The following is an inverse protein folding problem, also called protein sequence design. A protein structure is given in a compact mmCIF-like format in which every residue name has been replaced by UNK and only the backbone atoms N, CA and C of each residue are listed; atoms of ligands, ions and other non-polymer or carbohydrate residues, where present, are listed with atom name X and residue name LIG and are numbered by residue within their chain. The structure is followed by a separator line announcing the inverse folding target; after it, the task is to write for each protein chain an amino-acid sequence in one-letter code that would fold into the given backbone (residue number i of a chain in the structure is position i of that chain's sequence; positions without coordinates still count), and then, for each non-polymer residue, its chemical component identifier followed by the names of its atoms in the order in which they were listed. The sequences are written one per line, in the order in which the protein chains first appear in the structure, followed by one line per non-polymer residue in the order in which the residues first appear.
data_IF_313252451755
#
_entry.id   IF_313252451755
#
_cell.length_a   1.000
_cell.length_b   1.000
_cell.length_c   1.000
_cell.angle_alpha   90.00
_cell.angle_beta   90.00
_cell.angle_gamma   90.00
#
_symmetry.space_group_name_H-M   'P 1'
#
loop_
_entity.id
_entity.type
_entity.pdbx_description
1 polymer ?
#
# COMPACT_ATOMS: atom_id res chain seq x y z
N UNK A 1 27.07 -38.85 -16.61
CA UNK A 1 26.50 -38.65 -15.78
C UNK A 1 27.02 -36.86 -15.16
N UNK A 2 27.02 -35.81 -16.25
CA UNK A 2 27.96 -34.43 -15.78
C UNK A 2 27.37 -34.01 -14.86
N UNK A 3 28.23 -33.93 -13.67
CA UNK A 3 28.17 -33.03 -12.15
C UNK A 3 27.91 -32.16 -12.66
N UNK A 4 26.52 -31.24 -11.89
CA UNK A 4 26.27 -30.00 -12.75
C UNK A 4 26.95 -28.92 -11.48
N UNK A 5 27.72 -28.14 -11.75
CA UNK A 5 28.99 -27.19 -11.28
C UNK A 5 28.51 -25.41 -11.40
N UNK A 6 27.37 -25.11 -10.70
CA UNK A 6 27.10 -23.51 -10.56
C UNK A 6 28.05 -22.86 -10.90
N UNK A 7 29.56 -23.31 -10.25
CA UNK A 7 30.65 -22.20 -10.89
C UNK A 7 31.28 -22.43 -12.65
N UNK A 8 31.22 -23.49 -12.90
CA UNK A 8 31.57 -23.78 -13.73
C UNK A 8 30.52 -23.19 -15.03
N UNK A 9 29.23 -23.24 -15.39
CA UNK A 9 28.37 -22.13 -15.58
C UNK A 9 28.41 -21.27 -15.57
N UNK A 10 28.35 -20.36 -14.31
CA UNK A 10 28.75 -19.21 -14.66
C UNK A 10 30.37 -18.66 -15.75
N UNK A 11 30.91 -19.46 -14.88
CA UNK A 11 32.68 -19.05 -16.15
C UNK A 11 32.54 -19.12 -17.35
N UNK A 12 31.41 -20.51 -17.73
CA UNK A 12 31.34 -20.67 -19.27
C UNK A 12 30.50 -19.63 -19.83
N UNK A 13 29.55 -18.83 -19.41
CA UNK A 13 28.37 -17.87 -18.80
C UNK A 13 29.18 -16.46 -19.91
N UNK A 14 30.10 -16.61 -18.29
CA UNK A 14 31.11 -15.03 -18.93
C UNK A 14 31.95 -15.47 -19.88
N UNK A 15 32.35 -16.34 -20.51
CA UNK A 15 33.38 -16.47 -21.56
C UNK A 15 32.95 -15.99 -22.79
N UNK A 16 31.66 -16.01 -22.71
CA UNK A 16 30.78 -14.87 -23.92
C UNK A 16 31.30 -13.10 -24.44
N UNK A 17 31.59 -12.63 -22.82
CA UNK A 17 31.88 -11.75 -23.01
C UNK A 17 33.54 -11.00 -22.78
N UNK A 18 34.01 -11.90 -22.03
CA UNK A 18 35.48 -12.06 -21.00
C UNK A 18 36.25 -13.16 -20.87
N UNK A 19 37.63 -12.95 -21.37
CA UNK A 19 38.76 -13.57 -21.68
C UNK A 19 38.63 -13.89 -19.86
N UNK A 20 39.06 -15.34 -19.13
CA UNK A 20 38.41 -15.61 -18.45
C UNK A 20 40.07 -15.95 -17.96
N UNK A 21 40.63 -15.85 -16.76
CA UNK A 21 41.76 -16.14 -16.16
C UNK A 21 41.57 -17.07 -14.95
N UNK A 22 41.76 -17.90 -14.49
CA UNK A 22 41.36 -18.97 -13.19
C UNK A 22 43.11 -18.92 -12.38
N UNK A 23 42.81 -17.56 -11.20
CA UNK A 23 43.54 -17.17 -10.20
C UNK A 23 43.74 -18.50 -9.69
N UNK A 24 42.55 -19.06 -9.22
CA UNK A 24 42.63 -20.30 -8.04
C UNK A 24 41.70 -20.94 -8.27
N UNK A 25 41.72 -22.12 -9.18
CA UNK A 25 40.54 -22.94 -9.56
C UNK A 25 39.30 -21.89 -10.31
N UNK A 26 38.09 -22.46 -9.33
CA UNK A 26 36.82 -21.89 -9.94
C UNK A 26 36.42 -20.87 -9.16
N UNK A 27 37.11 -20.58 -8.00
CA UNK A 27 36.78 -19.93 -6.68
C UNK A 27 37.18 -18.48 -7.03
N UNK A 28 38.54 -18.27 -7.25
CA UNK A 28 39.14 -17.33 -7.92
C UNK A 28 39.51 -16.51 -9.24
N UNK A 29 38.59 -16.08 -10.41
CA UNK A 29 38.98 -15.72 -11.24
C UNK A 29 39.33 -14.02 -11.80
N UNK A 30 40.17 -13.76 -12.86
CA UNK A 30 40.51 -12.85 -13.51
C UNK A 30 39.41 -12.26 -14.58
N UNK A 31 38.77 -11.42 -14.81
CA UNK A 31 37.82 -10.97 -16.36
C UNK A 31 38.74 -9.99 -17.04
N UNK A 32 39.41 -10.23 -17.62
CA UNK A 32 40.31 -9.05 -19.11
C UNK A 32 41.27 -8.25 -17.95
N UNK A 33 41.80 -8.66 -17.12
CA UNK A 33 42.41 -8.11 -16.35
C UNK A 33 41.90 -6.80 -15.33
N UNK A 34 40.06 -6.71 -15.64
CA UNK A 34 39.60 -5.70 -15.38
C UNK A 34 39.09 -5.38 -14.40
N UNK A 35 38.62 -6.79 -14.22
CA UNK A 35 38.01 -7.35 -12.67
C UNK A 35 38.64 -8.40 -12.10
N UNK A 36 38.36 -9.01 -10.44
CA UNK A 36 38.26 -10.07 -10.08
C UNK A 36 37.36 -10.26 -9.27
N UNK A 37 36.64 -11.86 -9.38
CA UNK A 37 35.50 -12.45 -9.21
C UNK A 37 36.04 -13.75 -8.39
N UNK A 38 35.63 -13.39 -6.45
CA UNK A 38 35.31 -14.13 -5.85
C UNK A 38 34.14 -15.12 -6.08
N UNK A 39 33.86 -16.54 -6.04
CA UNK A 39 33.03 -17.13 -6.23
C UNK A 39 32.43 -18.03 -5.30
N UNK A 40 31.23 -18.29 -5.07
CA UNK A 40 30.68 -18.73 -3.96
C UNK A 40 29.56 -19.49 -4.42
N UNK A 41 29.59 -20.82 -3.92
CA UNK A 41 27.78 -21.16 -4.20
C UNK A 41 27.24 -21.97 -3.35
N UNK A 42 25.99 -22.27 -2.94
CA UNK A 42 25.74 -22.93 -1.92
C UNK A 42 23.98 -23.61 -2.61
N UNK A 43 23.80 -24.37 -1.95
CA UNK A 43 22.67 -24.82 -2.31
C UNK A 43 21.27 -24.62 -1.65
N UNK A 44 19.98 -24.32 -1.82
CA UNK A 44 18.81 -23.88 -1.46
C UNK A 44 18.99 -25.11 -0.26
N UNK A 45 18.90 -24.76 1.21
CA UNK A 45 19.06 -25.38 2.49
C UNK A 45 17.55 -25.48 2.96
N UNK A 46 16.26 -24.95 2.06
CA UNK A 46 15.01 -25.46 2.47
C UNK A 46 13.82 -24.20 1.98
N UNK A 47 12.80 -24.50 1.96
CA UNK A 47 11.78 -23.49 2.29
C UNK A 47 10.50 -23.59 2.93
N UNK A 48 10.25 -22.46 3.32
CA UNK A 48 8.65 -22.20 4.30
C UNK A 48 8.26 -21.50 3.81
N UNK A 49 6.59 -21.11 4.37
CA UNK A 49 5.67 -20.31 3.85
C UNK A 49 5.64 -18.93 3.48
N UNK A 50 6.79 -18.14 3.49
CA UNK A 50 7.64 -16.99 3.10
C UNK A 50 9.01 -16.86 2.72
N UNK A 51 9.64 -17.85 2.60
CA UNK A 51 11.32 -18.41 1.80
C UNK A 51 11.03 -19.28 0.93
N UNK A 52 11.89 -19.03 -0.59
CA UNK A 52 11.31 -19.92 -1.13
C UNK A 52 12.94 -20.08 -1.49
N UNK A 53 13.91 -19.75 -0.76
CA UNK A 53 15.42 -20.05 -0.50
C UNK A 53 16.29 -19.36 0.87
N UNK A 54 16.90 -20.26 1.20
CA UNK A 54 17.83 -20.07 2.38
C UNK A 54 19.50 -20.99 2.15
N UNK A 55 19.87 -19.71 1.70
CA UNK A 55 21.98 -19.91 1.59
C UNK A 55 22.99 -19.76 2.18
N UNK A 56 23.64 -20.31 2.40
CA UNK A 56 25.03 -20.04 3.40
C UNK A 56 26.19 -19.92 2.82
N UNK A 57 26.81 -18.57 3.13
CA UNK A 57 27.81 -18.15 2.50
C UNK A 57 28.88 -17.39 3.49
N UNK A 58 30.38 -17.76 3.18
CA UNK A 58 31.47 -17.73 4.07
C UNK A 58 32.32 -16.94 2.88
N UNK A 59 32.72 -16.17 3.37
CA UNK A 59 34.00 -14.89 2.89
C UNK A 59 35.05 -14.92 3.61
N UNK A 60 36.19 -15.65 2.58
CA UNK A 60 37.57 -15.97 3.73
C UNK A 60 38.08 -14.43 3.55
N UNK A 61 38.57 -14.02 4.59
CA UNK A 61 39.03 -13.05 5.31
C UNK A 61 40.65 -12.50 4.56
N UNK A 62 40.88 -13.52 4.36
CA UNK A 62 42.64 -13.90 3.49
C UNK A 62 42.53 -13.69 1.93
N UNK A 63 41.55 -14.01 1.02
CA UNK A 63 40.93 -13.88 0.11
C UNK A 63 40.63 -12.77 -0.15
N UNK A 64 39.97 -11.99 0.56
CA UNK A 64 39.00 -10.67 0.56
C UNK A 64 40.13 -9.69 0.55
N UNK A 65 41.13 -9.56 1.88
CA UNK A 65 42.03 -8.40 1.96
C UNK A 65 43.05 -8.63 0.73
N UNK A 66 43.68 -9.68 -0.05
CA UNK A 66 44.19 -9.98 -0.87
C UNK A 66 43.80 -9.30 -2.37
N UNK A 67 42.43 -9.39 -2.79
CA UNK A 67 42.23 -8.40 -3.94
C UNK A 67 41.44 -7.19 -3.70
N UNK A 68 40.76 -7.05 -2.52
CA UNK A 68 40.05 -5.83 -2.17
C UNK A 68 40.91 -4.28 -2.42
N UNK A 69 41.78 -4.33 -2.80
CA UNK A 69 42.04 -3.05 -3.49
C UNK A 69 41.98 -2.72 -5.09
N UNK A 70 41.79 -3.94 -5.52
CA UNK A 70 41.29 -4.27 -6.76
C UNK A 70 40.17 -3.77 -7.30
N UNK A 71 39.85 -3.79 -8.51
CA UNK A 71 37.97 -4.04 -9.14
C UNK A 71 37.30 -5.14 -8.88
N UNK A 72 36.83 -5.42 -7.67
CA UNK A 72 36.69 -6.84 -7.05
C UNK A 72 35.43 -6.79 -6.73
N UNK A 73 34.89 -8.58 -6.86
CA UNK A 73 33.61 -8.09 -6.73
C UNK A 73 33.46 -10.26 -6.01
N UNK A 74 32.84 -9.81 -5.04
CA UNK A 74 31.89 -11.21 -4.58
C UNK A 74 30.50 -11.63 -5.59
N UNK A 75 30.84 -13.07 -6.34
CA UNK A 75 29.24 -13.82 -6.77
C UNK A 75 29.19 -14.70 -5.83
N UNK A 76 27.39 -14.60 -4.92
CA UNK A 76 27.28 -15.91 -4.43
C UNK A 76 25.98 -16.46 -5.31
N UNK A 77 26.16 -17.42 -5.65
CA UNK A 77 25.60 -18.39 -6.91
C UNK A 77 24.49 -18.89 -5.50
N UNK A 78 23.18 -18.52 -5.94
CA UNK A 78 22.01 -19.38 -5.06
C UNK A 78 21.61 -20.36 -6.11
N UNK A 79 21.65 -21.70 -5.54
CA UNK A 79 21.19 -22.71 -6.29
C UNK A 79 19.76 -23.46 -6.16
N UNK A 80 18.90 -23.04 -6.81
CA UNK A 80 17.29 -24.10 -6.69
C UNK A 80 17.30 -25.26 -7.35
N UNK A 81 18.13 -25.82 -8.11
CA UNK A 81 17.86 -27.02 -9.40
C UNK A 81 18.98 -26.84 -10.26
N UNK A 82 19.11 -27.89 -11.43
CA UNK A 82 19.80 -27.75 -12.34
C UNK A 82 19.32 -26.77 -13.44
N UNK A 83 20.20 -26.01 -13.72
CA UNK A 83 19.92 -24.75 -14.21
C UNK A 83 19.02 -23.59 -13.70
N UNK A 84 18.56 -23.53 -12.33
CA UNK A 84 17.69 -22.32 -11.89
C UNK A 84 19.03 -22.00 -10.62
N UNK A 85 19.79 -20.98 -11.30
CA UNK A 85 21.08 -20.13 -10.53
C UNK A 85 20.68 -18.98 -10.73
N UNK A 86 20.36 -18.13 -9.31
CA UNK A 86 20.46 -16.64 -8.68
C UNK A 86 21.80 -15.95 -8.69
N UNK A 87 22.59 -15.73 -9.41
CA UNK A 87 23.52 -14.91 -9.04
C UNK A 87 23.58 -13.55 -7.98
N UNK A 88 23.83 -13.12 -6.99
CA UNK A 88 24.29 -12.37 -6.21
C UNK A 88 25.68 -11.41 -6.31
N UNK A 89 25.88 -10.30 -6.91
CA UNK A 89 27.02 -10.09 -7.23
C UNK A 89 27.24 -8.83 -6.35
N UNK A 90 27.65 -8.90 -5.48
CA UNK A 90 28.24 -7.60 -4.42
C UNK A 90 30.20 -7.10 -5.24
N UNK A 91 30.34 -5.42 -5.12
CA UNK A 91 31.24 -4.94 -5.16
C UNK A 91 31.93 -5.07 -4.38
N UNK A 92 33.31 -4.71 -4.12
CA UNK A 92 34.16 -4.83 -2.75
C UNK A 92 33.45 -3.58 -1.98
N UNK A 93 33.32 -2.42 -2.35
CA UNK A 93 33.19 -1.55 -1.75
C UNK A 93 31.87 -1.26 -1.26
N UNK A 94 30.33 -1.95 -1.72
CA UNK A 94 28.91 -2.34 -1.27
C UNK A 94 29.51 -3.21 0.09
N UNK A 95 30.33 -4.45 -0.56
CA UNK A 95 30.80 -5.26 0.94
C UNK A 95 31.07 -5.02 1.81
N UNK A 96 31.96 -4.23 1.92
CA UNK A 96 32.52 -3.51 2.90
C UNK A 96 31.71 -2.55 4.01
N UNK A 97 30.45 -1.86 3.22
CA UNK A 97 29.21 -1.70 3.96
C UNK A 97 28.90 -2.62 5.02
N UNK A 98 28.58 -3.72 4.78
CA UNK A 98 27.95 -4.86 5.17
C UNK A 98 29.04 -5.46 5.98
N UNK A 99 30.13 -6.03 5.52
CA UNK A 99 31.06 -6.50 6.44
C UNK A 99 31.46 -5.87 7.59
N UNK A 100 31.26 -4.57 7.78
CA UNK A 100 31.42 -4.20 9.26
C UNK A 100 30.41 -5.06 10.48
N UNK A 101 29.17 -5.23 9.68
CA UNK A 101 28.09 -5.79 10.79
C UNK A 101 28.54 -7.28 10.72
N UNK A 102 28.91 -8.09 10.08
CA UNK A 102 29.38 -9.27 10.18
C UNK A 102 30.48 -10.10 11.27
N UNK A 103 30.24 -10.43 11.92
CA UNK A 103 31.25 -10.89 13.22
C UNK A 103 32.52 -12.06 12.41
N UNK A 104 33.54 -11.58 12.26
CA UNK A 104 34.63 -12.70 11.89
C UNK A 104 34.75 -13.89 12.52
N UNK A 105 34.45 -14.76 11.78
CA UNK A 105 34.12 -15.97 12.54
C UNK A 105 35.18 -17.68 12.01
N UNK A 106 36.56 -18.03 12.76
CA UNK A 106 37.31 -18.53 11.79
C UNK A 106 37.65 -18.27 10.57
N UNK A 107 38.06 -16.85 10.76
CA UNK A 107 38.57 -16.50 9.34
C UNK A 107 38.06 -16.01 8.17
N UNK A 108 36.49 -16.22 8.74
CA UNK A 108 35.43 -16.05 7.62
C UNK A 108 34.48 -14.94 8.15
N UNK A 109 34.11 -13.92 6.97
CA UNK A 109 32.56 -13.41 7.15
C UNK A 109 31.25 -14.37 6.95
N UNK A 110 30.29 -14.72 8.28
CA UNK A 110 29.55 -15.46 7.54
C UNK A 110 28.01 -14.84 7.32
N UNK A 111 27.23 -15.08 6.68
CA UNK A 111 26.09 -14.59 6.63
C UNK A 111 24.87 -15.70 5.66
N UNK A 112 23.65 -15.24 5.71
CA UNK A 112 22.61 -16.12 4.67
C UNK A 112 22.35 -15.22 4.13
N UNK A 113 22.06 -15.35 2.62
CA UNK A 113 21.30 -14.75 1.73
C UNK A 113 19.67 -15.40 1.74
N UNK A 114 18.68 -15.04 2.14
CA UNK A 114 17.18 -15.57 1.93
C UNK A 114 16.40 -14.77 0.81
N UNK A 115 15.82 -15.87 0.02
CA UNK A 115 14.94 -15.33 -1.34
C UNK A 115 13.61 -15.35 -0.52
N UNK A 116 12.98 -14.24 -0.89
CA UNK A 116 11.12 -14.53 -0.33
C UNK A 116 10.40 -14.80 -1.97
N UNK A 117 9.67 -15.41 -1.44
CA UNK A 117 8.12 -15.49 -2.46
C UNK A 117 7.94 -14.43 -3.78
N UNK A 118 8.64 -13.03 -3.08
CA UNK A 118 8.38 -11.76 -4.17
C UNK A 118 9.57 -11.57 -4.61
N UNK A 119 10.43 -12.93 -4.62
CA UNK A 119 12.00 -12.70 -5.28
C UNK A 119 12.96 -11.95 -5.01
N UNK A 120 12.60 -11.12 -3.87
CA UNK A 120 13.73 -10.27 -3.06
C UNK A 120 14.48 -11.16 -2.45
N UNK A 121 15.75 -10.59 -2.49
CA UNK A 121 17.27 -11.29 -1.77
C UNK A 121 17.71 -10.13 -0.42
N UNK A 122 17.81 -10.67 0.64
CA UNK A 122 18.18 -10.60 1.77
C UNK A 122 19.18 -11.14 2.17
N UNK A 123 20.33 -10.16 3.09
CA UNK A 123 21.40 -10.75 3.38
C UNK A 123 21.55 -10.52 4.76
N UNK A 124 21.06 -11.91 5.74
CA UNK A 124 21.22 -12.11 7.42
C UNK A 124 22.08 -11.89 8.13
N UNK A 125 22.27 -11.25 8.88
CA UNK A 125 23.61 -11.41 9.70
C UNK A 125 23.10 -11.61 11.13
N UNK A 126 23.35 -12.81 11.39
CA UNK A 126 22.75 -13.53 12.58
C UNK A 126 22.86 -12.86 13.67
N UNK A 127 22.13 -13.23 14.43
CA UNK A 127 21.44 -12.38 15.91
C UNK A 127 21.71 -10.37 15.92
N UNK A 128 22.05 -10.26 14.67
CA UNK A 128 21.93 -8.66 14.42
C UNK A 128 20.61 -7.88 13.59
N UNK A 129 20.61 -8.54 12.34
CA UNK A 129 19.68 -8.04 11.51
C UNK A 129 19.75 -8.31 10.08
N UNK A 130 19.23 -7.69 8.88
CA UNK A 130 19.06 -8.51 7.46
C UNK A 130 19.30 -6.96 6.74
N UNK A 131 19.66 -6.70 5.57
CA UNK A 131 20.34 -6.04 4.55
C UNK A 131 18.94 -6.46 3.38
N UNK A 132 18.58 -5.30 2.69
CA UNK A 132 17.82 -5.76 1.44
C UNK A 132 19.05 -5.49 0.25
N UNK A 133 18.99 -6.81 -0.42
CA UNK A 133 20.13 -6.93 -1.22
C UNK A 133 19.60 -6.88 -2.58
N UNK A 134 18.29 -7.85 -2.84
CA UNK A 134 17.92 -7.84 -4.32
C UNK A 134 18.68 -7.02 -5.49
N UNK A 135 19.18 -5.68 -5.47
CA UNK A 135 19.25 -4.69 -6.59
C UNK A 135 20.89 -5.77 -6.75
N UNK A 136 21.75 -6.76 -5.92
CA UNK A 136 23.06 -6.90 -6.58
C UNK A 136 22.49 -8.38 -7.44
N UNK A 137 21.19 -8.77 -7.75
CA UNK A 137 20.61 -9.59 -8.39
C UNK A 137 20.71 -9.92 -9.78
N UNK A 138 21.77 -10.76 -10.36
CA UNK A 138 22.44 -10.52 -11.48
C UNK A 138 22.97 -9.00 -12.03
N UNK A 139 23.54 -8.87 -11.36
CA UNK A 139 24.63 -7.16 -11.55
C UNK A 139 25.75 -7.83 -12.33
N UNK A 140 25.47 -7.03 -13.77
CA UNK A 140 26.97 -8.32 -14.21
C UNK A 140 27.72 -6.78 -14.78
N UNK A 141 27.54 -5.58 -14.02
CA UNK A 141 28.26 -4.63 -14.71
C UNK A 141 29.70 -4.56 -13.79
N UNK A 142 30.81 -5.41 -14.66
CA UNK A 142 32.23 -5.84 -13.84
C UNK A 142 33.25 -4.18 -14.16
N UNK A 143 32.72 -2.99 -14.41
CA UNK A 143 33.68 -1.56 -15.18
C UNK A 143 34.11 -0.77 -13.34
N UNK A 144 35.05 -0.84 -13.58
CA UNK A 144 35.91 0.23 -12.81
C UNK A 144 35.02 1.28 -12.13
N UNK A 145 34.89 1.42 -10.58
CA UNK A 145 34.11 2.52 -9.61
C UNK A 145 33.66 3.81 -10.69
N UNK A 146 34.68 4.51 -11.02
CA UNK A 146 34.97 5.77 -11.85
C UNK A 146 34.12 5.54 -13.19
N UNK A 147 33.99 4.29 -13.69
CA UNK A 147 33.23 4.54 -15.39
C UNK A 147 32.27 4.16 -14.87
N UNK A 148 31.37 3.50 -13.67
CA UNK A 148 29.89 3.43 -13.96
C UNK A 148 28.91 4.34 -13.70
N UNK A 149 28.60 5.17 -14.87
CA UNK A 149 27.68 5.71 -15.17
C UNK A 149 26.39 5.77 -15.12
N UNK A 150 25.79 4.27 -15.01
CA UNK A 150 24.76 4.22 -15.17
C UNK A 150 23.54 3.75 -14.25
N UNK A 151 23.90 2.76 -13.89
CA UNK A 151 23.37 2.00 -12.19
C UNK A 151 24.62 1.75 -11.44
N UNK A 152 24.49 1.86 -10.15
CA UNK A 152 25.16 0.98 -9.06
C UNK A 152 24.23 0.47 -8.05
N UNK A 153 24.55 -0.76 -7.78
CA UNK A 153 23.00 -1.15 -6.96
C UNK A 153 23.54 -0.68 -5.77
N UNK A 154 22.60 -0.43 -4.70
CA UNK A 154 22.56 0.10 -3.39
C UNK A 154 22.38 -0.71 -2.49
N UNK A 155 22.86 -0.74 -1.04
CA UNK A 155 22.34 -1.23 0.37
C UNK A 155 21.41 -0.75 0.57
N UNK A 156 20.35 -1.63 0.63
CA UNK A 156 18.83 -1.60 1.38
C UNK A 156 19.14 -1.08 3.05
N UNK A 157 18.11 -0.52 3.37
CA UNK A 157 18.66 -0.37 5.12
C UNK A 157 18.61 -1.20 6.41
N UNK A 158 19.53 -1.22 6.61
CA UNK A 158 19.99 -1.89 7.68
C UNK A 158 18.39 -2.53 8.74
N UNK A 159 17.88 -3.99 8.68
CA UNK A 159 16.78 -3.72 9.43
C UNK A 159 17.23 -4.83 10.71
N UNK A 160 17.40 -4.13 11.82
CA UNK A 160 17.98 -5.18 12.97
C UNK A 160 16.99 -6.07 13.64
N UNK A 161 17.65 -7.25 13.98
CA UNK A 161 17.10 -8.60 14.95
C UNK A 161 16.40 -7.88 15.95
N UNK A 162 15.21 -8.27 16.35
CA UNK A 162 14.84 -7.17 17.53
C UNK A 162 14.79 -8.94 18.71
N UNK A 163 15.49 -8.82 19.85
CA UNK A 163 15.72 -9.76 20.48
C UNK A 163 14.19 -9.94 21.38
N UNK A 164 13.45 -11.25 21.61
CA UNK A 164 12.18 -11.63 22.15
C UNK A 164 12.35 -11.39 23.52
N UNK A 165 11.13 -10.13 23.97
CA UNK A 165 11.18 -9.01 25.01
C UNK A 165 10.33 -7.67 24.29
N UNK A 166 9.28 -8.06 23.81
CA UNK A 166 8.65 -7.12 22.97
C UNK A 166 7.75 -7.74 21.73
N UNK A 167 6.83 -7.93 21.05
CA UNK A 167 6.16 -8.26 19.69
C UNK A 167 5.97 -7.05 19.73
N UNK A 168 6.74 -6.75 18.22
CA UNK A 168 6.61 -5.43 17.33
C UNK A 168 7.03 -6.12 16.18
N UNK A 169 6.27 -6.46 14.82
CA UNK A 169 6.28 -7.38 13.77
C UNK A 169 7.55 -6.76 12.78
N UNK A 170 7.94 -7.61 12.17
CA UNK A 170 8.37 -7.00 10.78
C UNK A 170 7.38 -7.13 9.96
N UNK A 171 7.71 -5.75 8.81
CA UNK A 171 6.37 -5.74 8.14
C UNK A 171 6.47 -6.98 6.87
N UNK A 172 5.47 -7.66 7.10
CA UNK A 172 4.79 -8.05 6.04
C UNK A 172 4.37 -7.05 4.67
N UNK A 173 4.74 -7.51 3.36
CA UNK A 173 4.34 -6.57 2.83
C UNK A 173 2.48 -6.13 3.11
N UNK A 174 1.94 -4.75 3.54
CA UNK A 174 1.10 -4.53 4.57
C UNK A 174 -0.07 -5.64 3.74
N UNK A 175 -0.29 -6.35 4.30
CA UNK A 175 -1.76 -7.26 3.69
C UNK A 175 -2.52 -6.53 3.47
N UNK A 176 -3.19 -6.05 2.18
CA UNK A 176 -4.38 -5.27 1.74
C UNK A 176 -5.28 -4.87 2.93
N UNK A 177 -5.92 -4.22 3.73
CA UNK A 177 -7.00 -4.39 4.70
C UNK A 177 -8.22 -4.88 4.86
N UNK A 178 -8.52 -5.41 3.07
CA UNK A 178 -9.56 -6.21 2.84
C UNK A 178 -9.29 -7.80 3.23
N UNK A 179 -7.95 -7.76 3.04
CA UNK A 179 -7.78 -9.05 3.07
C UNK A 179 -7.52 -9.28 4.67
N UNK A 180 -6.36 -8.54 5.41
CA UNK A 180 -7.01 -8.74 6.76
C UNK A 180 -7.86 -8.89 7.76
N UNK A 181 -8.67 -7.69 6.84
CA UNK A 181 -10.29 -8.21 7.57
C UNK A 181 -11.05 -9.46 7.42
N UNK A 182 -11.17 -9.60 6.55
CA UNK A 182 -11.40 -11.46 6.02
C UNK A 182 -10.88 -12.31 6.21
N UNK A 183 -9.02 -12.35 6.68
CA UNK A 183 -8.79 -13.21 7.55
C UNK A 183 -8.83 -13.07 8.93
N UNK A 184 -8.66 -11.85 9.72
CA UNK A 184 -8.81 -11.96 11.19
C UNK A 184 -10.26 -11.63 11.50
N UNK A 185 -11.47 -11.94 10.76
CA UNK A 185 -12.62 -12.12 11.03
C UNK A 185 -13.04 -13.46 11.32
N UNK A 186 -12.20 -14.20 10.71
CA UNK A 186 -12.29 -15.60 10.82
C UNK A 186 -11.32 -16.54 11.89
N UNK A 187 -10.82 -15.42 12.64
CA UNK A 187 -9.62 -16.09 13.75
C UNK A 187 -9.87 -15.98 14.99
N UNK A 188 -11.18 -16.89 15.05
CA UNK A 188 -11.38 -16.75 16.50
C UNK A 188 -10.83 -17.13 17.39
N UNK A 189 -9.15 -17.95 17.48
CA UNK A 189 -8.53 -17.78 18.39
C UNK A 189 -7.43 -16.54 18.73
N UNK A 190 -7.66 -15.45 17.92
CA UNK A 190 -6.71 -14.19 17.85
C UNK A 190 -8.02 -12.92 17.76
N UNK A 191 -8.51 -13.07 18.17
CA UNK A 191 -9.72 -11.81 18.37
C UNK A 191 -9.09 -10.47 18.28
N UNK A 192 -7.94 -10.42 18.76
CA UNK A 192 -7.38 -8.92 18.90
C UNK A 192 -6.86 -8.70 17.45
N UNK A 193 -6.46 -9.44 16.95
CA UNK A 193 -6.07 -9.02 15.35
C UNK A 193 -7.22 -8.57 14.55
N UNK A 194 -8.59 -9.28 14.41
CA UNK A 194 -9.43 -8.27 14.05
C UNK A 194 -9.77 -6.74 14.81
N UNK A 195 -9.64 -6.93 15.61
CA UNK A 195 -10.01 -5.43 16.49
C UNK A 195 -8.75 -4.08 16.25
N UNK A 196 -7.61 -4.84 15.84
CA UNK A 196 -6.32 -4.21 15.06
C UNK A 196 -7.14 -3.92 13.45
N UNK A 197 -7.16 -4.71 12.92
CA UNK A 197 -8.01 -4.55 11.43
C UNK A 197 -9.12 -3.46 11.54
N UNK A 198 -10.22 -3.21 12.61
CA UNK A 198 -10.95 -2.75 12.37
C UNK A 198 -10.82 -1.41 12.29
N UNK A 199 -9.65 -1.05 13.36
CA UNK A 199 -9.06 0.47 14.25
C UNK A 199 -8.46 0.97 12.61
N UNK A 200 -7.70 0.23 11.82
CA UNK A 200 -7.18 1.01 11.08
C UNK A 200 -8.67 0.99 9.95
N UNK A 201 -9.10 0.21 9.25
CA UNK A 201 -10.75 0.52 8.94
C UNK A 201 -10.92 1.96 8.98
N UNK A 202 -11.34 2.07 10.91
CA UNK A 202 -12.54 3.52 10.85
C UNK A 202 -11.29 4.53 10.89
N UNK A 203 -9.95 4.51 11.12
CA UNK A 203 -8.81 5.60 11.45
C UNK A 203 -8.76 5.31 9.60
N UNK A 204 -8.98 4.63 8.31
CA UNK A 204 -8.79 5.06 7.21
C UNK A 204 -9.87 5.76 6.63
N UNK A 205 -11.02 5.54 6.89
CA UNK A 205 -12.01 5.96 5.94
C UNK A 205 -12.17 7.82 7.16
N UNK A 206 -11.23 8.01 8.12
CA UNK A 206 -11.33 9.48 8.30
C UNK A 206 -12.29 9.22 10.18
N UNK A 207 -12.01 8.36 10.86
CA UNK A 207 -12.76 8.50 11.92
C UNK A 207 -11.24 8.20 12.97
N UNK A 208 -10.74 9.38 13.94
CA UNK A 208 -10.56 9.38 14.86
C UNK A 208 -10.92 8.81 15.92
N UNK A 209 -10.36 7.34 16.06
CA UNK A 209 -10.57 5.99 17.31
C UNK A 209 -9.18 6.15 18.09
N UNK A 210 -10.00 5.16 19.12
CA UNK A 210 -9.04 4.36 20.38
C UNK A 210 -9.28 2.87 20.76
N UNK A 211 -8.21 2.08 20.31
CA UNK A 211 -8.60 0.59 20.64
C UNK A 211 -8.47 1.06 22.45
N UNK A 212 -9.89 0.38 22.91
CA UNK A 212 -9.84 -0.02 24.33
C UNK A 212 -9.58 -1.62 25.12
N UNK A 213 -10.11 -2.33 23.86
CA UNK A 213 -9.95 -3.69 23.92
C UNK A 213 -9.44 -4.88 25.64
N UNK A 214 -10.49 -5.61 25.86
CA UNK A 214 -9.59 -6.67 26.88
C UNK A 214 -10.76 -6.96 27.38
N UNK A 215 -10.88 -7.84 28.34
CA UNK A 215 -11.53 -9.11 29.15
C UNK A 215 -12.89 -8.08 29.50
N UNK A 216 -13.97 -8.36 28.85
CA UNK A 216 -14.88 -6.94 29.67
C UNK A 216 -15.11 -6.24 28.67
N UNK A 217 -14.52 -5.26 27.69
CA UNK A 217 -14.62 -4.04 26.91
C UNK A 217 -15.08 -4.03 25.74
N UNK A 218 -15.44 -3.35 25.22
CA UNK A 218 -15.67 -3.11 23.53
C UNK A 218 -13.90 -2.69 23.24
N UNK A 219 -14.18 -3.30 21.61
CA UNK A 219 -12.72 -3.00 21.01
C UNK A 219 -12.80 -1.59 21.15
N UNK A 220 -13.43 -0.84 20.20
CA UNK A 220 -12.91 0.37 19.33
C UNK A 220 -14.14 1.56 20.27
N UNK A 221 -13.35 2.85 20.48
CA UNK A 221 -14.20 3.86 20.83
C UNK A 221 -13.82 5.00 19.25
N UNK A 222 -14.83 5.11 18.70
CA UNK A 222 -14.72 6.09 17.97
C UNK A 222 -14.65 7.46 18.65
N UNK A 223 -14.19 9.09 18.29
CA UNK A 223 -14.27 9.75 19.06
C UNK A 223 -14.60 10.95 18.60
N UNK A 224 -14.81 11.36 17.25
CA UNK A 224 -15.13 12.43 16.18
C UNK A 224 -15.61 11.99 15.01
N UNK A 225 -16.56 12.27 14.08
CA UNK A 225 -17.33 13.76 14.75
C UNK A 225 -18.29 13.24 15.35
N UNK A 226 -18.42 12.28 15.53
CA UNK A 226 -19.66 11.89 16.75
C UNK A 226 -19.20 10.41 17.52
N UNK A 227 -19.54 10.48 19.11
CA UNK A 227 -18.82 9.28 19.65
C UNK A 227 -19.41 7.78 19.55
N UNK A 228 -18.70 7.11 19.27
CA UNK A 228 -19.94 6.09 19.09
C UNK A 228 -18.78 4.46 19.13
N UNK A 229 -19.19 3.41 19.91
CA UNK A 229 -18.34 2.02 20.27
C UNK A 229 -18.56 1.30 18.90
N UNK A 230 -17.27 0.01 18.70
CA UNK A 230 -17.19 -0.55 17.61
C UNK A 230 -16.71 -2.14 18.78
N UNK A 231 -17.82 -2.95 18.39
CA UNK A 231 -17.43 -4.20 18.63
C UNK A 231 -16.77 -5.09 17.38
N UNK A 232 -16.21 -6.13 17.45
CA UNK A 232 -15.96 -7.45 16.18
C UNK A 232 -16.08 -8.70 17.12
N UNK A 233 -16.72 -9.11 16.21
CA UNK A 233 -17.47 -10.78 16.67
C UNK A 233 -16.23 -11.82 15.76
N UNK A 234 -15.44 -11.98 15.83
CA UNK A 234 -14.87 -13.11 15.54
C UNK A 234 -15.32 -14.59 15.35
N UNK A 235 -14.97 -14.95 14.57
CA UNK A 235 -16.10 -17.08 14.40
C UNK A 235 -15.66 -17.40 13.47
N UNK A 236 -15.67 -19.19 13.69
CA UNK A 236 -15.29 -19.66 12.29
C UNK A 236 -16.32 -20.21 11.75
N UNK A 237 -17.55 -19.59 12.35
CA UNK A 237 -19.12 -20.17 11.71
C UNK A 237 -19.04 -19.11 10.59
N UNK A 238 -20.03 -19.21 9.47
CA UNK A 238 -20.51 -18.18 8.25
C UNK A 238 -21.00 -17.32 9.16
N UNK A 239 -22.11 -17.02 10.30
CA UNK A 239 -22.41 -16.40 10.69
C UNK A 239 -23.02 -16.49 12.73
N UNK A 240 -22.67 -15.02 13.08
CA UNK A 240 -22.52 -14.82 14.52
C UNK A 240 -24.19 -15.01 14.73
N UNK A 241 -24.81 -16.34 15.62
CA UNK A 241 -25.87 -16.65 16.24
C UNK A 241 -26.30 -16.33 17.48
N UNK A 242 -25.62 -15.49 18.03
CA UNK A 242 -25.83 -14.68 19.73
C UNK A 242 -25.05 -13.65 20.09
N UNK A 243 -25.36 -12.51 20.40
CA UNK A 243 -24.55 -11.16 21.12
C UNK A 243 -24.79 -11.02 22.26
N UNK A 244 -24.07 -10.63 22.76
CA UNK A 244 -25.12 -9.47 24.10
C UNK A 244 -24.73 -8.31 24.06
N UNK A 245 -26.34 -7.49 23.84
CA UNK A 245 -26.42 -6.27 23.44
C UNK A 245 -26.30 -5.43 24.98
N UNK A 246 -26.88 -6.32 25.82
CA UNK A 246 -26.47 -5.57 27.05
C UNK A 246 -25.29 -5.30 27.52
N UNK A 247 -24.63 -5.80 27.23
CA UNK A 247 -22.80 -5.79 28.08
C UNK A 247 -22.43 -4.31 27.21
N UNK A 248 -22.31 -4.44 25.45
CA UNK A 248 -22.25 -3.87 24.38
C UNK A 248 -22.58 -1.98 24.46
N UNK A 249 -23.71 -2.51 25.35
CA UNK A 249 -25.12 -0.56 25.81
C UNK A 249 -24.20 -0.65 27.03
N UNK A 250 -24.26 -0.92 28.01
CA UNK A 250 -23.38 -0.77 29.07
C UNK A 250 -22.31 0.51 28.63
N UNK A 251 -21.06 -0.45 27.93
CA UNK A 251 -19.69 0.00 27.74
C UNK A 251 -20.07 1.08 26.55
N UNK A 252 -20.36 1.62 25.56
CA UNK A 252 -21.17 2.52 25.22
C UNK A 252 -21.36 3.53 26.08
N UNK A 253 -22.50 3.43 27.20
CA UNK A 253 -23.13 4.88 27.79
C UNK A 253 -21.74 5.22 28.85
N UNK A 254 -21.20 4.21 29.42
CA UNK A 254 -19.77 4.13 30.08
C UNK A 254 -18.70 4.95 29.60
N UNK A 255 -18.54 5.17 28.29
CA UNK A 255 -18.15 5.97 27.25
C UNK A 255 -18.38 6.96 26.87
N UNK A 256 -19.61 7.31 27.06
CA UNK A 256 -20.51 8.28 26.41
C UNK A 256 -20.75 8.49 25.36
N UNK A 257 -20.61 7.14 24.49
CA UNK A 257 -20.97 6.64 22.90
C UNK A 257 -22.64 7.24 22.45
N UNK A 258 -22.80 7.65 21.56
CA UNK A 258 -24.31 7.66 21.11
C UNK A 258 -24.90 6.69 20.60
N UNK A 259 -24.01 5.64 19.55
CA UNK A 259 -24.97 4.79 19.24
C UNK A 259 -23.85 3.63 19.59
N UNK A 260 -23.89 2.63 19.21
CA UNK A 260 -23.15 1.16 18.63
C UNK A 260 -22.98 0.30 17.24
N UNK A 261 -21.80 0.25 17.17
CA UNK A 261 -21.37 -0.99 15.81
C UNK A 261 -21.19 -1.75 15.98
N UNK A 262 -21.86 -3.51 15.39
CA UNK A 262 -20.93 -4.98 15.71
C UNK A 262 -20.67 -5.21 14.45
N UNK A 263 -19.06 -6.04 13.94
CA UNK A 263 -18.77 -6.54 12.69
C UNK A 263 -18.69 -7.51 12.97
N UNK A 264 -19.08 -8.34 12.26
CA UNK A 264 -19.15 -9.58 11.74
C UNK A 264 -18.49 -10.55 10.74
N UNK A 265 -18.78 -11.57 10.65
CA UNK A 265 -18.65 -12.95 9.24
C UNK A 265 -19.91 -12.02 8.26
N UNK A 266 -20.93 -12.29 9.37
CA UNK A 266 -22.19 -12.32 9.38
C UNK A 266 -23.31 -12.47 10.89
N UNK A 267 -24.59 -12.48 10.27
CA UNK A 267 -25.53 -12.48 11.17
C UNK A 267 -26.65 -13.53 11.14
N UNK A 268 -27.00 -14.10 12.22
CA UNK A 268 -28.85 -14.78 11.93
C UNK A 268 -29.75 -14.16 12.01
N UNK A 269 -30.85 -13.97 11.34
CA UNK A 269 -31.30 -12.87 10.91
C UNK A 269 -32.53 -12.53 12.18
N UNK A 270 -32.07 -13.44 13.06
CA UNK A 270 -32.72 -13.51 14.46
C UNK A 270 -31.70 -12.56 15.43
N UNK A 271 -30.55 -12.29 15.20
CA UNK A 271 -29.83 -11.49 15.72
C UNK A 271 -30.09 -9.68 15.38
N UNK A 272 -30.53 -9.67 13.93
CA UNK A 272 -30.87 -8.71 13.54
C UNK A 272 -31.71 -8.18 14.03
N UNK A 273 -32.90 -8.53 14.21
CA UNK A 273 -34.17 -8.02 15.05
C UNK A 273 -33.51 -7.90 16.77
N UNK A 274 -32.82 -8.30 17.04
CA UNK A 274 -32.78 -7.98 18.30
C UNK A 274 -31.48 -7.05 18.42
N UNK A 275 -31.09 -6.93 17.52
CA UNK A 275 -30.30 -5.65 17.06
C UNK A 275 -31.16 -4.21 16.80
N UNK A 276 -32.39 -4.71 16.01
CA UNK A 276 -33.36 -3.18 16.21
C UNK A 276 -33.91 -2.82 17.12
N UNK A 277 -34.27 -3.50 18.37
CA UNK A 277 -34.58 -3.33 19.25
C UNK A 277 -33.58 -2.70 20.22
N UNK A 278 -32.64 -3.05 20.36
CA UNK A 278 -31.93 -2.92 21.15
C UNK A 278 -31.01 -1.77 20.41
N UNK A 279 -30.70 -1.38 19.43
CA UNK A 279 -30.84 -0.07 19.06
C UNK A 279 -29.11 0.13 18.34
N UNK A 280 -28.65 -1.17 17.94
CA UNK A 280 -27.43 -1.56 17.53
C UNK A 280 -27.44 -1.77 16.07
N UNK A 281 -26.13 -1.35 15.45
CA UNK A 281 -25.72 -1.17 14.12
C UNK A 281 -24.94 -3.01 14.12
N UNK A 282 -25.65 -3.63 12.82
CA UNK A 282 -25.01 -4.90 12.47
C UNK A 282 -24.25 -4.53 11.28
N UNK A 283 -22.64 -5.03 11.22
CA UNK A 283 -22.21 -4.82 9.52
C UNK A 283 -21.49 -6.14 9.40
N UNK A 284 -22.02 -6.97 8.23
CA UNK A 284 -21.28 -7.97 7.44
C UNK A 284 -19.89 -7.64 7.22
N UNK A 285 -18.75 -8.22 6.96
CA UNK A 285 -17.31 -8.12 6.77
C UNK A 285 -17.33 -7.73 5.08
N UNK A 286 -17.95 -8.09 4.89
CA UNK A 286 -18.29 -8.03 2.66
C UNK A 286 -18.64 -6.11 2.79
N UNK A 287 -19.91 -6.19 3.37
CA UNK A 287 -20.36 -4.62 3.70
C UNK A 287 -19.13 -3.61 3.89
N UNK A 288 -18.63 -3.91 4.94
CA UNK A 288 -17.57 -2.88 5.40
C UNK A 288 -16.84 -2.99 4.44
N UNK A 289 -16.10 -3.57 3.51
CA UNK A 289 -15.01 -4.00 2.45
C UNK A 289 -15.68 -3.13 1.65
N UNK A 290 -16.91 -2.82 1.02
CA UNK A 290 -17.58 -2.45 0.07
C UNK A 290 -17.30 -1.04 0.32
N UNK A 291 -18.27 -0.22 1.73
CA UNK A 291 -17.06 0.68 1.97
C UNK A 291 -15.85 1.40 2.05
N UNK A 292 -14.86 0.53 2.31
CA UNK A 292 -14.08 0.53 2.18
C UNK A 292 -13.59 1.17 0.93
N UNK A 293 -14.01 0.07 -0.48
CA UNK A 293 -13.55 0.01 -1.25
C UNK A 293 -14.23 1.21 -2.14
N UNK A 294 -15.44 1.79 -1.91
CA UNK A 294 -15.93 2.94 -2.57
C UNK A 294 -15.39 4.26 -1.77
N UNK A 295 -14.86 4.30 -0.25
CA UNK A 295 -13.97 5.38 0.21
C UNK A 295 -12.57 6.09 -0.72
N UNK A 296 -12.00 4.23 -1.13
CA UNK A 296 -10.58 4.48 -1.99
C UNK A 296 -11.13 5.06 -3.09
N UNK A 297 -12.06 4.99 -3.48
CA UNK A 297 -12.37 5.17 -4.89
C UNK A 297 -13.07 6.67 -4.86
N UNK A 298 -13.51 6.87 -3.88
CA UNK A 298 -14.29 8.84 -3.45
C UNK A 298 -13.75 8.65 -2.33
N UNK A 299 -13.37 10.03 -2.37
CA UNK A 299 -13.19 10.47 -1.04
C UNK A 299 -14.35 10.95 -0.62
N UNK A 300 -14.93 10.71 0.94
CA UNK A 300 -15.83 10.95 1.15
C UNK A 300 -15.87 11.83 2.81
N UNK A 301 -16.61 12.11 3.22
CA UNK A 301 -16.75 13.00 4.71
C UNK A 301 -16.88 11.47 5.69
N UNK A 302 -16.45 11.70 6.83
CA UNK A 302 -16.98 10.70 8.27
C UNK A 302 -18.20 10.99 8.73
N UNK A 303 -18.94 12.20 7.95
CA UNK A 303 -20.21 12.27 8.39
C UNK A 303 -21.39 11.89 7.12
N UNK A 304 -20.83 11.24 5.84
CA UNK A 304 -21.31 10.49 4.69
C UNK A 304 -21.87 9.27 5.28
N UNK A 305 -20.17 8.72 6.43
CA UNK A 305 -20.53 6.94 7.10
C UNK A 305 -21.53 7.19 8.00
N UNK A 306 -21.38 8.58 9.04
CA UNK A 306 -22.46 8.15 10.37
C UNK A 306 -23.49 8.10 9.72
N UNK A 307 -24.59 8.38 8.80
CA UNK A 307 -25.77 8.03 8.41
C UNK A 307 -26.21 6.42 8.13
N UNK A 308 -25.12 5.75 8.01
CA UNK A 308 -25.29 4.43 7.49
C UNK A 308 -24.75 3.57 9.02
N UNK A 309 -23.77 4.19 9.58
CA UNK A 309 -23.13 3.43 10.72
C UNK A 309 -24.33 3.53 12.06
N UNK A 310 -25.16 4.63 11.93
CA UNK A 310 -26.35 4.62 13.01
C UNK A 310 -27.56 4.14 12.97
N UNK A 311 -27.52 3.40 11.70
CA UNK A 311 -28.68 2.20 11.16
C UNK A 311 -28.76 1.26 12.46
N UNK A 312 -30.07 1.44 13.19
CA UNK A 312 -30.19 0.03 13.88
C UNK A 312 -30.81 -1.44 12.87
N UNK A 313 -30.85 -2.48 13.18
CA UNK A 313 -30.49 -3.49 12.78
C UNK A 313 -29.50 -3.66 11.75
N UNK A 314 -29.65 -4.91 10.51
CA UNK A 314 -28.26 -5.09 9.93
C UNK A 314 -28.69 -4.27 8.30
N UNK A 315 -26.97 -3.76 8.31
CA UNK A 315 -26.68 -2.93 7.08
C UNK A 315 -26.54 -4.17 6.15
N UNK A 316 -27.71 -3.72 4.82
CA UNK A 316 -27.43 -4.43 3.54
C UNK A 316 -27.04 -3.38 2.41
N UNK A 317 -26.90 -3.81 1.32
CA UNK A 317 -26.60 -2.86 0.22
C UNK A 317 -27.49 -2.16 -0.05
N UNK A 318 -28.47 -2.31 0.32
CA UNK A 318 -29.49 -1.16 -0.10
C UNK A 318 -29.37 -0.08 0.92
N UNK A 319 -29.24 -0.28 1.97
CA UNK A 319 -28.55 0.87 2.66
C UNK A 319 -27.23 1.45 2.79
N UNK A 320 -26.93 1.03 1.64
CA UNK A 320 -25.17 2.01 1.21
C UNK A 320 -25.66 2.84 0.01
N UNK A 321 -27.41 2.32 -0.53
CA UNK A 321 -27.98 3.38 -1.58
C UNK A 321 -27.95 5.10 -1.68
N UNK A 322 -27.69 5.46 -0.21
CA UNK A 322 -27.69 7.38 -0.37
C UNK A 322 -26.17 7.55 -0.20
N UNK A 323 -25.17 6.80 0.12
CA UNK A 323 -23.90 7.01 -0.24
C UNK A 323 -23.16 6.80 -1.91
N UNK A 324 -24.27 5.90 -3.06
CA UNK A 324 -24.06 6.25 -4.22
C UNK A 324 -24.69 7.14 -4.87
N UNK A 325 -26.09 7.49 -4.60
CA UNK A 325 -27.04 8.62 -4.67
C UNK A 325 -25.67 9.76 -4.64
N UNK A 326 -25.10 10.02 -3.34
CA UNK A 326 -24.20 11.50 -3.44
C UNK A 326 -23.25 11.16 -4.51
N UNK A 327 -22.27 10.06 -4.05
CA UNK A 327 -21.27 9.61 -5.33
C UNK A 327 -21.81 10.42 -7.19
N UNK A 328 -23.29 9.60 -7.59
CA UNK A 328 -23.81 10.16 -8.73
C UNK A 328 -23.76 11.72 -9.04
N UNK A 329 -24.48 12.00 -7.69
CA UNK A 329 -24.29 13.25 -7.51
C UNK A 329 -23.44 14.23 -7.85
N UNK A 330 -22.34 13.89 -7.31
CA UNK A 330 -21.09 14.76 -7.50
C UNK A 330 -20.36 15.21 -8.89
N UNK A 331 -20.52 13.04 -9.76
CA UNK A 331 -19.81 12.78 -10.70
C UNK A 331 -20.92 13.48 -11.90
N UNK A 332 -22.17 13.53 -11.31
CA UNK A 332 -23.03 14.63 -12.45
C UNK A 332 -22.34 15.97 -12.47
N UNK A 333 -22.33 16.80 -11.28
CA UNK A 333 -21.87 17.72 -11.19
C UNK A 333 -20.49 18.26 -11.75
N UNK A 334 -19.53 17.43 -11.52
CA UNK A 334 -18.18 17.26 -12.58
C UNK A 334 -18.50 17.60 -13.76
N UNK A 335 -19.22 16.50 -14.01
CA UNK A 335 -19.43 16.48 -15.85
C UNK A 335 -20.31 17.50 -16.18
N UNK A 336 -21.41 17.95 -15.95
CA UNK A 336 -21.88 19.37 -15.97
C UNK A 336 -21.52 20.67 -16.46
N UNK A 337 -20.20 20.61 -15.09
CA UNK A 337 -19.23 21.62 -14.67
C UNK A 337 -18.15 21.41 -16.38
N UNK A 338 -17.56 20.37 -16.91
CA UNK A 338 -17.09 20.35 -17.78
C UNK A 338 -17.88 20.89 -19.22
N UNK A 339 -18.93 20.34 -18.89
CA UNK A 339 -20.06 20.41 -20.41
C UNK A 339 -19.70 22.35 -20.63
N UNK A 340 -19.81 23.19 -19.05
CA UNK A 340 -20.16 24.38 -19.04
C UNK A 340 -18.85 25.33 -19.68
N UNK A 341 -18.03 24.53 -19.19
CA UNK A 341 -16.56 25.26 -19.38
C UNK A 341 -16.35 25.22 -20.89
N UNK A 342 -16.72 24.10 -21.47
CA UNK A 342 -16.53 23.54 -22.97
C UNK A 342 -17.26 25.24 -24.00
N UNK A 343 -18.24 25.63 -23.20
CA UNK A 343 -19.16 26.19 -24.09
C UNK A 343 -19.30 27.88 -23.35
N UNK A 344 -18.41 27.97 -22.74
CA UNK A 344 -17.98 29.50 -21.93
C UNK A 344 -16.90 29.88 -23.12
N UNK A 345 -16.28 31.08 -22.97
CA UNK A 345 -15.22 31.94 -23.74
C UNK A 345 -15.23 33.34 -22.71
N UNK A 346 -14.03 33.96 -23.23
CA UNK A 346 -13.75 35.22 -22.84
C UNK A 346 -14.72 36.21 -22.83
N UNK A 347 -15.82 36.21 -23.69
CA UNK A 347 -17.12 37.30 -23.78
C UNK A 347 -17.69 37.20 -22.74
N UNK A 348 -17.80 37.78 -21.89
CA UNK A 348 -18.97 38.13 -21.19
C UNK A 348 -20.49 37.78 -21.66
N UNK A 349 -21.04 36.60 -21.33
CA UNK A 349 -22.81 36.83 -21.36
C UNK A 349 -23.56 36.81 -19.80
N UNK A 350 -24.87 36.82 -19.89
CA UNK A 350 -25.63 36.69 -19.25
C UNK A 350 -26.10 35.23 -19.13
N UNK A 351 -26.78 34.27 -18.22
CA UNK A 351 -26.75 33.17 -17.90
C UNK A 351 -28.08 32.69 -19.37
N UNK A 352 -28.94 33.50 -19.77
CA UNK A 352 -29.42 32.90 -20.46
C UNK A 352 -28.83 32.92 -22.23
N UNK A 353 -28.05 33.72 -22.55
CA UNK A 353 -27.13 33.56 -23.24
C UNK A 353 -26.51 32.25 -22.95
N UNK A 354 -25.61 31.90 -22.18
CA UNK A 354 -24.84 30.85 -22.11
C UNK A 354 -25.78 29.47 -22.07
N UNK A 355 -27.11 29.27 -21.38
CA UNK A 355 -27.70 28.22 -21.42
C UNK A 355 -28.13 28.11 -22.79
N UNK A 356 -29.00 28.94 -23.79
CA UNK A 356 -28.99 28.71 -25.33
C UNK A 356 -27.64 28.26 -25.96
N UNK A 357 -26.52 28.49 -25.35
CA UNK A 357 -25.42 27.49 -26.07
C UNK A 357 -25.09 26.32 -25.77
N UNK A 358 -25.57 26.25 -24.39
CA UNK A 358 -25.53 24.57 -23.48
C UNK A 358 -26.33 23.83 -24.20
N UNK A 359 -27.67 24.58 -24.25
CA UNK A 359 -28.86 23.44 -25.17
C UNK A 359 -28.49 22.82 -26.58
N UNK A 360 -27.89 24.05 -27.26
CA UNK A 360 -27.76 23.52 -28.52
C UNK A 360 -26.27 22.62 -28.24
N UNK A 361 -25.34 23.00 -27.72
CA UNK A 361 -24.65 21.68 -27.41
C UNK A 361 -24.86 20.36 -26.91
N UNK A 362 -25.69 20.55 -26.35
CA UNK A 362 -26.48 19.06 -25.52
C UNK A 362 -27.26 18.48 -26.59
N UNK A 363 -28.15 19.18 -27.23
CA UNK A 363 -29.13 18.81 -28.26
C UNK A 363 -28.29 18.05 -29.25
N UNK A 364 -27.19 18.95 -29.97
CA UNK A 364 -26.33 18.10 -30.61
C UNK A 364 -25.70 17.01 -30.56
N UNK A 365 -24.91 17.13 -28.90
CA UNK A 365 -24.26 15.66 -28.24
C UNK A 365 -25.11 14.60 -27.83
N UNK A 366 -26.23 14.83 -27.92
CA UNK A 366 -27.69 14.04 -27.07
C UNK A 366 -27.28 14.06 -25.45
N UNK A 367 -27.00 15.24 -25.24
CA UNK A 367 -26.51 15.11 -23.88
C UNK A 367 -27.96 15.41 -23.28
N UNK A 368 -28.64 15.09 -21.73
CA UNK A 368 -29.66 15.72 -20.92
C UNK A 368 -29.37 16.88 -21.15
N UNK A 369 -30.35 18.36 -21.07
CA UNK A 369 -30.46 19.31 -20.88
C UNK A 369 -30.28 19.52 -19.64
N UNK A 370 -29.15 20.89 -19.33
CA UNK A 370 -28.75 21.14 -17.83
C UNK A 370 -29.49 22.25 -17.34
N UNK A 371 -30.32 22.63 -16.49
CA UNK A 371 -31.11 23.60 -16.05
C UNK A 371 -30.82 24.89 -14.99
N UNK A 372 -31.47 25.82 -15.54
CA UNK A 372 -30.82 26.99 -15.66
C UNK A 372 -30.18 27.18 -14.26
N UNK A 373 -31.03 26.68 -13.01
CA UNK A 373 -30.65 27.31 -11.87
C UNK A 373 -29.24 26.33 -11.42
N UNK A 374 -29.10 25.27 -12.04
CA UNK A 374 -27.57 24.09 -11.89
C UNK A 374 -26.79 24.73 -12.78
N UNK A 375 -26.63 25.61 -14.11
CA UNK A 375 -26.31 26.32 -14.68
C UNK A 375 -25.33 27.59 -13.90
N UNK A 376 -26.18 28.62 -12.84
CA UNK A 376 -26.30 29.37 -11.95
C UNK A 376 -25.67 29.00 -11.10
N UNK A 377 -25.93 27.94 -10.39
CA UNK A 377 -25.24 27.09 -9.47
C UNK A 377 -23.51 27.06 -9.59
N UNK A 378 -23.12 26.45 -10.99
CA UNK A 378 -21.90 25.72 -11.14
C UNK A 378 -21.02 27.12 -11.49
N UNK A 379 -21.76 28.28 -12.60
CA UNK A 379 -21.09 29.24 -12.69
C UNK A 379 -20.60 30.12 -11.35
N UNK A 380 -21.44 30.25 -10.14
CA UNK A 380 -20.97 30.89 -8.80
C UNK A 380 -19.70 30.12 -8.29
N UNK A 381 -19.67 28.33 -8.77
CA UNK A 381 -18.70 27.44 -8.13
C UNK A 381 -17.81 27.93 -8.52
N UNK A 382 -17.65 27.97 -9.93
CA UNK A 382 -16.22 28.49 -10.74
C UNK A 382 -15.81 29.32 -10.64
N UNK A 383 -16.64 30.64 -10.33
CA UNK A 383 -16.50 31.91 -9.65
C UNK A 383 -15.31 31.92 -8.42
N UNK A 384 -15.69 31.01 -7.40
CA UNK A 384 -14.90 30.98 -6.19
C UNK A 384 -13.54 31.50 -6.21
N UNK A 385 -12.67 32.48 -5.46
CA UNK A 385 -11.04 32.41 -5.52
C UNK A 385 -10.58 31.54 -5.09
N UNK A 386 -11.24 30.13 -4.99
CA UNK A 386 -9.80 29.00 -5.02
C UNK A 386 -9.47 28.78 -6.25
N UNK A 387 -11.41 28.74 -7.31
CA UNK A 387 -10.89 28.34 -8.06
C UNK A 387 -10.37 29.24 -9.63
N UNK A 388 -11.16 30.77 -9.62
CA UNK A 388 -11.12 31.48 -10.25
C UNK A 388 -11.17 30.98 -11.81
N UNK A 389 -11.93 30.11 -12.31
CA UNK A 389 -12.03 29.43 -13.56
C UNK A 389 -13.16 30.56 -14.09
N UNK A 390 -13.89 31.02 -13.72
CA UNK A 390 -15.12 31.49 -14.64
C UNK A 390 -14.54 33.40 -13.69
N UNK A 391 -14.80 34.37 -14.42
CA UNK A 391 -14.82 35.75 -14.40
C UNK A 391 -16.52 35.98 -13.99
N UNK A 392 -16.72 36.37 -12.89
CA UNK A 392 -17.75 36.85 -13.15
C UNK A 392 -18.13 38.73 -12.65
N UNK A 393 -18.47 39.70 -13.70
CA UNK A 393 -18.98 40.31 -13.25
C UNK A 393 -20.23 41.22 -14.28
N UNK A 394 -21.10 42.06 -12.86
CA UNK A 394 -22.05 43.11 -13.76
C UNK A 394 -23.17 41.97 -14.49
N UNK A 395 -23.23 40.77 -13.55
CA UNK A 395 -24.27 39.60 -13.82
C UNK A 395 -23.82 38.56 -15.14
N UNK A 396 -22.92 39.22 -16.19
CA UNK A 396 -22.20 38.12 -16.31
C UNK A 396 -20.94 37.39 -16.52
N UNK A 397 -20.74 36.31 -17.42
CA UNK A 397 -19.84 35.46 -17.10
C UNK A 397 -19.26 35.11 -18.27
N UNK A 398 -17.36 34.74 -18.28
CA UNK A 398 -17.02 34.75 -18.88
C UNK A 398 -15.39 33.75 -17.80
N UNK A 399 -14.52 32.95 -19.24
CA UNK A 399 -13.42 32.45 -18.99
C UNK A 399 -12.13 33.39 -18.59
N UNK A 400 -11.81 33.11 -17.32
CA UNK A 400 -9.83 33.22 -17.05
C UNK A 400 -9.27 32.94 -18.08
N UNK A 401 -9.26 31.76 -18.67
CA UNK A 401 -8.47 31.17 -19.30
C UNK A 401 -9.34 30.49 -20.68
N UNK A 402 -8.84 29.59 -21.76
CA UNK A 402 -9.12 29.18 -22.75
C UNK A 402 -9.71 27.89 -22.21
N UNK A 403 -10.83 27.39 -22.79
CA UNK A 403 -11.75 25.69 -22.75
C UNK A 403 -10.74 24.57 -22.01
N UNK A 404 -9.83 24.58 -22.87
CA UNK A 404 -9.04 23.60 -22.20
C UNK A 404 -8.22 23.75 -21.09
N UNK A 405 -7.37 24.91 -20.94
CA UNK A 405 -6.98 25.17 -20.06
C UNK A 405 -7.72 25.23 -18.52
N UNK A 406 -8.86 25.39 -18.63
CA UNK A 406 -9.99 26.34 -17.46
C UNK A 406 -10.09 24.87 -17.05
N UNK A 407 -10.42 23.46 -18.10
CA UNK A 407 -10.29 22.50 -17.90
C UNK A 407 -9.53 22.02 -17.06
N UNK A 408 -8.23 21.96 -17.20
CA UNK A 408 -7.64 21.68 -16.56
C UNK A 408 -6.96 22.72 -15.34
N UNK A 409 -7.23 23.23 -15.22
CA UNK A 409 -7.16 24.38 -13.63
C UNK A 409 -8.17 23.59 -12.59
N UNK A 410 -9.28 23.33 -12.87
CA UNK A 410 -10.35 22.45 -12.31
C UNK A 410 -9.86 21.15 -11.64
N UNK A 411 -9.40 20.69 -12.77
CA UNK A 411 -8.93 19.08 -12.27
C UNK A 411 -7.65 19.09 -11.58
N UNK A 412 -6.75 20.46 -11.86
CA UNK A 412 -5.42 20.26 -10.97
C UNK A 412 -6.18 20.95 -9.37
N UNK A 413 -6.81 21.79 -9.47
CA UNK A 413 -7.20 22.18 -7.87
C UNK A 413 -7.76 21.05 -7.56
N UNK A 414 -8.58 20.41 -7.79
CA UNK A 414 -9.34 19.61 -7.45
C UNK A 414 -8.10 18.01 -6.96
N UNK A 415 -7.41 17.99 -7.94
CA UNK A 415 -6.01 17.04 -7.49
C UNK A 415 -5.30 17.57 -6.02
N UNK A 416 -4.89 18.76 -6.18
CA UNK A 416 -4.35 19.30 -5.12
C UNK A 416 -5.01 19.39 -3.73
N UNK A 417 -6.80 19.24 -3.87
CA UNK A 417 -7.12 19.27 -2.28
C UNK A 417 -7.47 18.04 -2.20
N UNK A 418 -7.36 17.21 -2.81
CA UNK A 418 -7.51 15.56 -2.54
C UNK A 418 -5.90 15.00 -2.12
N UNK A 419 -4.69 15.52 -2.56
CA UNK A 419 -3.95 15.03 -2.87
C UNK A 419 -2.51 15.32 -1.40
N UNK A 420 -2.41 16.13 -1.02
CA UNK A 420 -1.84 17.32 0.03
C UNK A 420 -1.73 17.14 1.14
N UNK A 421 -1.67 16.85 2.45
CA UNK A 421 -1.98 17.25 3.59
C UNK A 421 -1.46 18.76 3.15
N UNK A 422 -2.38 19.78 3.71
CA UNK A 422 -1.75 21.23 4.03
C UNK A 422 -1.31 21.06 5.67
N UNK A 423 0.40 21.14 5.21
CA UNK A 423 1.26 21.32 6.66
C UNK A 423 0.44 22.33 7.03
N UNK A 424 0.00 22.73 8.03
CA UNK A 424 -0.27 24.24 8.67
C UNK A 424 0.57 24.15 9.64
N UNK A 425 1.82 25.32 9.41
CA UNK A 425 2.88 25.50 10.48
C UNK A 425 2.22 26.13 11.49
#
# INVERSE_FOLDING_TARGET
MNTFNPKKLLIETLRNQYQIELIRGSDVIALNSKAILYIRYNKNAGATKNLIGKFWFGITKSEYEKYSNHNFFIACACVFGPGEIDYLIFPSDRFDEIKKDIALQSGQWKFNLLKTDEKRYHLQIPKKGKYDVTEFLNYFDFSPREFRRAYSPELGEFQPKVTKGEILAIPKKPMPLEEELLMTVKDSSNPQNFELALEKFFTEIGFPCKRIGGPGETDILVLEPVKFVVDGKSTKADAKSAINFTRIKRHMKESNGEFMVIVSVGFDPAVGKDAEIEGATLIDIQTLITVLKIHREYVLSPFDYIEILRQHGMVTGEKIGPLRQKIEHQINMLNKSMILLENLDFTPRNIDEIKGRIDLYCEQNQILKIERNEIESLLIFLSHDLLRIVNQKDNKFSLWFTPPLSKEKLKSTIRMLCTKPLEVE
#
